data_IF_433575522518
#
_entry.id   IF_433575522518
#
_cell.length_a   1.000
_cell.length_b   1.000
_cell.length_c   1.000
_cell.angle_alpha   90.00
_cell.angle_beta   90.00
_cell.angle_gamma   90.00
#
_symmetry.space_group_name_H-M   'P 1'
#
loop_
_entity.id
_entity.type
_entity.pdbx_description
1 polymer ?
#
# COMPACT_ATOMS: atom_id res chain seq x y z
N UNK A 1 -15.38 5.63 11.31
CA UNK A 1 -15.82 5.53 10.64
C UNK A 1 -14.24 5.93 9.03
N UNK A 2 -13.87 7.50 9.78
CA UNK A 2 -13.00 7.69 8.81
C UNK A 2 -11.61 7.07 9.29
N UNK A 3 -11.19 6.38 10.34
CA UNK A 3 -10.51 5.54 10.98
C UNK A 3 -10.35 4.14 9.99
N UNK A 4 -11.37 3.02 9.85
CA UNK A 4 -11.43 2.40 9.47
C UNK A 4 -11.27 2.48 7.70
N UNK A 5 -11.59 3.19 7.13
CA UNK A 5 -11.51 4.13 5.90
C UNK A 5 -9.89 4.12 5.33
N UNK A 6 -9.28 4.90 6.25
CA UNK A 6 -7.73 5.05 6.02
C UNK A 6 -6.68 3.51 6.47
N UNK A 7 -7.89 3.08 7.22
CA UNK A 7 -6.84 1.53 7.56
C UNK A 7 -7.09 0.63 6.17
N UNK A 8 -8.07 0.46 5.67
CA UNK A 8 -8.55 -0.24 4.36
C UNK A 8 -7.52 0.61 3.12
N UNK A 9 -7.72 1.70 3.08
CA UNK A 9 -6.35 2.42 1.97
C UNK A 9 -4.82 1.88 2.01
N UNK A 10 -4.42 1.83 3.80
CA UNK A 10 -3.08 1.20 3.46
C UNK A 10 -3.29 -0.34 3.47
N UNK A 11 -4.25 -1.07 3.64
CA UNK A 11 -4.64 -2.46 3.89
C UNK A 11 -4.55 -3.00 1.75
N UNK A 12 -5.01 -2.24 1.50
CA UNK A 12 -5.33 -1.83 0.02
C UNK A 12 -4.17 -1.99 -1.07
N UNK A 13 -3.21 -1.24 -0.59
CA UNK A 13 -1.89 -0.55 -1.41
C UNK A 13 -0.62 -1.79 -0.95
N UNK A 14 -0.93 -2.16 1.03
CA UNK A 14 0.04 -3.52 1.20
C UNK A 14 -0.51 -4.53 0.02
N UNK A 15 -1.16 -4.92 -0.11
CA UNK A 15 -1.86 -6.12 -0.40
C UNK A 15 -1.66 -5.91 -2.15
N UNK A 16 -1.33 -4.71 -2.74
CA UNK A 16 -1.12 -4.39 -3.76
C UNK A 16 0.23 -5.13 -4.25
N UNK A 17 1.38 -4.42 -3.24
CA UNK A 17 2.63 -4.80 -3.26
C UNK A 17 3.43 -6.05 -3.45
N UNK A 18 2.45 -7.14 -2.30
CA UNK A 18 2.32 -8.20 -2.20
C UNK A 18 1.94 -9.15 -3.52
N UNK A 19 0.93 -8.75 -3.78
CA UNK A 19 0.21 -9.72 -5.00
C UNK A 19 0.97 -9.46 -6.23
N UNK A 20 1.67 -8.13 -6.51
CA UNK A 20 3.25 -8.11 -6.96
C UNK A 20 4.36 -9.15 -6.72
N UNK A 21 5.02 -9.08 -5.67
CA UNK A 21 5.99 -10.17 -5.44
C UNK A 21 5.49 -11.39 -5.40
N UNK A 22 4.48 -12.04 -5.01
CA UNK A 22 3.95 -12.64 -5.25
C UNK A 22 3.81 -13.66 -7.01
N UNK A 23 3.47 -12.40 -8.12
CA UNK A 23 3.38 -12.73 -8.88
C UNK A 23 4.86 -13.02 -9.77
N UNK A 24 5.99 -12.27 -9.27
CA UNK A 24 6.80 -12.58 -9.08
C UNK A 24 7.84 -13.56 -8.41
N UNK A 25 7.38 -14.52 -7.88
CA UNK A 25 7.33 -15.63 -7.42
C UNK A 25 8.49 -15.37 -6.16
N UNK A 26 8.45 -14.27 -5.42
CA UNK A 26 9.17 -13.90 -4.43
C UNK A 26 8.46 -13.98 -3.21
N UNK A 27 9.08 -14.66 -2.24
CA UNK A 27 8.91 -14.68 -1.13
C UNK A 27 9.23 -13.27 -0.08
N UNK A 28 8.26 -12.98 0.84
CA UNK A 28 8.70 -12.03 1.76
C UNK A 28 8.09 -12.00 3.08
N UNK A 29 8.69 -11.17 3.97
CA UNK A 29 8.73 -11.14 5.21
C UNK A 29 7.22 -11.11 5.85
N UNK A 30 6.59 -12.21 7.10
CA UNK A 30 5.58 -11.33 7.51
C UNK A 30 5.31 -9.63 7.94
N UNK A 31 5.79 -9.15 6.80
CA UNK A 31 5.47 -7.60 8.15
C UNK A 31 4.00 -6.83 6.90
N UNK A 32 3.76 -5.53 7.94
CA UNK A 32 2.56 -4.80 7.30
C UNK A 32 3.36 -3.10 6.82
N UNK A 33 5.19 -3.30 6.80
CA UNK A 33 5.84 -2.39 6.39
C UNK A 33 5.82 -2.09 4.43
N UNK A 34 4.79 -1.68 4.07
CA UNK A 34 4.83 -0.70 2.55
C UNK A 34 5.87 -0.21 2.34
N UNK A 35 7.20 0.57 2.60
CA UNK A 35 8.30 1.20 2.78
C UNK A 35 9.17 -0.16 1.80
N UNK A 36 9.23 -1.22 3.30
CA UNK A 36 9.91 -2.29 3.02
C UNK A 36 9.59 -3.37 1.89
N UNK A 37 8.17 -3.32 1.57
CA UNK A 37 7.85 -4.36 0.31
C UNK A 37 7.98 -3.73 -0.89
N UNK A 38 7.69 -2.24 -0.91
CA UNK A 38 7.84 -1.46 -2.44
C UNK A 38 9.58 -1.60 -2.45
N UNK A 39 10.73 -1.79 -1.48
CA UNK A 39 12.22 -1.81 -1.51
C UNK A 39 12.37 -3.45 -2.42
N UNK A 40 11.57 -4.09 -1.27
CA UNK A 40 11.54 -5.38 -2.14
C UNK A 40 11.06 -5.54 -3.53
N UNK A 41 9.87 -5.29 -3.96
CA UNK A 41 9.20 -5.05 -5.04
C UNK A 41 10.36 -4.38 -6.68
N UNK A 42 11.18 -3.22 -5.73
CA UNK A 42 11.76 -2.64 -6.47
C UNK A 42 13.04 -3.33 -7.16
N UNK A 43 13.53 -4.29 -6.75
CA UNK A 43 14.34 -5.44 -7.52
C UNK A 43 13.84 -5.77 -8.82
N UNK A 44 12.70 -5.86 -9.11
CA UNK A 44 12.02 -6.50 -10.07
C UNK A 44 11.66 -5.17 -10.77
N UNK A 45 11.21 -4.44 -10.53
CA UNK A 45 10.64 -3.08 -11.29
C UNK A 45 10.93 -1.87 -10.67
N UNK A 46 11.78 -1.03 -11.16
CA UNK A 46 12.61 0.04 -10.78
C UNK A 46 11.17 1.08 -10.81
N UNK A 47 9.83 0.86 -11.11
CA UNK A 47 9.33 2.36 -10.83
C UNK A 47 8.75 2.18 -9.25
N UNK A 48 8.88 0.93 -8.66
CA UNK A 48 8.62 0.83 -6.91
C UNK A 48 9.10 1.84 -6.45
N UNK A 49 10.36 2.34 -6.65
CA UNK A 49 11.58 3.45 -6.39
C UNK A 49 10.17 5.05 -5.74
N UNK A 50 9.82 5.32 -7.14
CA UNK A 50 8.57 6.39 -7.00
C UNK A 50 7.57 6.36 -5.77
N UNK A 51 7.47 5.10 -5.14
CA UNK A 51 6.64 4.90 -3.95
C UNK A 51 7.06 4.86 -3.03
N UNK A 52 8.07 4.83 -2.70
CA UNK A 52 9.01 4.55 -1.44
C UNK A 52 8.18 5.74 -0.02
N UNK A 53 7.81 6.84 -0.58
CA UNK A 53 7.53 8.04 -0.07
C UNK A 53 5.95 7.76 0.63
N UNK A 54 4.86 7.06 -0.12
CA UNK A 54 3.74 6.63 0.13
C UNK A 54 3.96 5.74 1.20
N UNK A 55 4.75 4.33 0.12
CA UNK A 55 4.72 3.64 1.42
C UNK A 55 4.91 3.93 2.90
N UNK A 56 5.75 4.95 3.16
CA UNK A 56 6.08 5.27 4.31
C UNK A 56 5.39 6.11 5.23
N UNK A 57 4.23 6.99 4.30
CA UNK A 57 3.05 7.36 4.97
C UNK A 57 2.06 6.50 5.46
N UNK A 58 1.54 5.61 4.39
CA UNK A 58 0.79 4.64 4.79
C UNK A 58 1.37 3.15 5.79
N UNK A 59 2.15 3.23 5.99
CA UNK A 59 2.74 2.27 6.70
C UNK A 59 2.02 2.22 8.29
N UNK A 60 2.34 3.56 8.61
CA UNK A 60 1.68 4.07 9.96
C UNK A 60 -0.10 3.66 10.42
N UNK A 61 -0.33 3.68 9.64
CA UNK A 61 -2.47 3.40 9.62
C UNK A 61 -2.88 2.31 9.64
N UNK A 62 -1.75 1.32 9.67
CA UNK A 62 -2.07 -0.19 9.47
C UNK A 62 -2.62 -0.79 11.53
N UNK A 63 -1.81 0.73 12.29
CA UNK A 63 -2.20 0.95 13.63
C UNK A 63 -2.43 1.26 14.49
N UNK A 64 -2.11 2.87 13.93
CA UNK A 64 -2.13 4.32 14.84
C UNK A 64 -3.45 4.38 15.09
N UNK A 65 -4.79 4.10 14.43
CA UNK A 65 -5.89 3.87 14.87
C UNK A 65 -6.65 2.94 15.71
N UNK A 66 -5.79 1.69 15.93
CA UNK A 66 -6.26 0.89 16.57
C UNK A 66 -6.58 0.86 18.07
N UNK A 67 -6.17 1.83 18.72
CA UNK A 67 -6.06 2.04 20.09
C UNK A 67 -6.40 3.56 20.27
N UNK A 68 -7.25 3.47 21.25
CA UNK A 68 -7.75 4.58 21.81
C UNK A 68 -6.72 5.55 22.93
N UNK A 69 -6.98 6.98 22.29
CA UNK A 69 -6.17 7.81 22.56
C UNK A 69 -4.50 7.80 22.55
N UNK A 70 -4.34 6.78 21.14
CA UNK A 70 -3.09 7.16 20.52
C UNK A 70 -2.40 7.96 19.14
N UNK A 71 -4.05 8.30 18.24
CA UNK A 71 -3.99 9.02 17.76
C UNK A 71 -5.84 9.77 17.68
N UNK A 72 -5.49 10.89 17.67
CA UNK A 72 -7.19 11.60 16.69
C UNK A 72 -7.69 10.66 15.74
N UNK A 73 -9.24 11.08 15.37
CA UNK A 73 -9.63 10.60 14.21
C UNK A 73 -8.72 10.74 12.97
N UNK A 74 -8.84 10.67 11.75
CA UNK A 74 -8.42 10.77 10.80
C UNK A 74 -9.29 12.33 10.24
N UNK A 75 -8.28 12.80 9.83
CA UNK A 75 -9.15 14.38 9.46
C UNK A 75 -9.57 13.43 7.44
N UNK A 76 -10.33 14.35 7.04
CA UNK A 76 -11.20 14.09 5.70
C UNK A 76 -9.66 13.81 4.66
N UNK A 77 -8.95 15.31 4.85
CA UNK A 77 -7.88 15.49 3.57
C UNK A 77 -6.71 14.29 3.51
N UNK A 78 -6.53 14.14 5.19
CA UNK A 78 -6.12 12.51 5.23
C UNK A 78 -6.39 11.66 4.46
N UNK A 79 -8.14 10.74 4.70
CA UNK A 79 -8.54 9.70 3.92
C UNK A 79 -8.14 9.81 2.68
N UNK A 80 -8.58 11.28 1.98
CA UNK A 80 -8.57 11.67 0.64
C UNK A 80 -7.21 11.35 0.12
N UNK A 81 -6.32 11.91 0.52
CA UNK A 81 -4.99 11.29 0.30
C UNK A 81 -4.78 10.33 0.49
N UNK A 82 -5.08 9.16 1.40
CA UNK A 82 -4.61 8.04 1.70
C UNK A 82 -5.13 7.48 0.65
N UNK A 83 -6.30 7.35 0.29
CA UNK A 83 -7.29 6.92 -1.35
C UNK A 83 -6.54 6.98 -2.18
N UNK A 84 -6.41 8.00 -2.57
CA UNK A 84 -5.68 8.51 -4.03
C UNK A 84 -4.13 7.55 -3.94
N UNK A 85 -3.65 7.68 -2.78
CA UNK A 85 -2.16 6.67 -2.56
C UNK A 85 -2.31 5.64 -2.98
N UNK A 86 -3.26 4.59 -2.58
CA UNK A 86 -3.75 3.53 -1.91
C UNK A 86 -4.10 3.09 -4.14
N UNK A 87 -4.99 3.82 -4.36
CA UNK A 87 -5.56 3.75 -5.94
C UNK A 87 -4.53 4.04 -6.66
N UNK A 88 -3.34 4.47 -6.47
CA UNK A 88 -2.38 4.79 -7.44
C UNK A 88 -1.41 3.88 -7.60
N UNK A 89 -0.88 3.38 -6.25
CA UNK A 89 -0.07 2.25 -6.15
C UNK A 89 -0.83 0.90 -6.87
N UNK A 90 -2.12 0.53 -6.30
CA UNK A 90 -2.91 -0.31 -7.72
C UNK A 90 -2.80 -0.19 -9.10
N UNK A 91 -2.57 0.97 -9.19
CA UNK A 91 -3.31 1.16 -10.74
C UNK A 91 -2.00 0.75 -11.73
N UNK A 92 -0.72 1.02 -10.72
CA UNK A 92 0.82 1.09 -10.96
C UNK A 92 0.94 -0.35 -11.12
N UNK A 93 1.07 -1.19 -10.13
CA UNK A 93 0.84 -2.51 -9.44
C UNK A 93 0.35 -3.07 -11.24
N UNK A 94 -1.06 -3.09 -11.28
CA UNK A 94 -1.97 -3.64 -12.60
C UNK A 94 -1.30 -3.37 -14.02
N UNK A 95 -0.36 -2.14 -14.41
CA UNK A 95 0.11 -1.85 -15.09
C UNK A 95 1.06 -2.54 -15.52
N UNK A 96 1.77 -3.48 -14.17
CA UNK A 96 3.13 -4.34 -14.44
C UNK A 96 2.86 -5.61 -14.70
N UNK A 97 1.49 -5.83 -14.55
CA UNK A 97 1.26 -7.50 -14.71
C UNK A 97 0.41 -7.48 -16.70
N UNK A 98 0.89 -8.74 -16.94
CA UNK A 98 -0.06 -9.09 -18.46
C UNK A 98 -1.07 -8.71 -18.62
N UNK A 99 -1.51 -8.11 -19.53
CA UNK A 99 -2.84 -7.95 -19.83
C UNK A 99 -4.00 -8.60 -19.61
N UNK A 100 -3.25 -10.56 -19.22
CA UNK A 100 -4.55 -11.53 -19.63
C UNK A 100 -4.67 -11.86 -17.94
N UNK A 101 -4.12 -11.09 -16.81
CA UNK A 101 -4.36 -10.72 -15.41
C UNK A 101 -5.21 -9.83 -15.25
N UNK A 102 -5.27 -8.71 -15.68
CA UNK A 102 -5.27 -7.02 -15.43
C UNK A 102 -7.03 -6.93 -15.82
N UNK A 103 -7.80 -7.70 -16.39
CA UNK A 103 -8.94 -8.00 -17.15
C UNK A 103 -9.79 -8.65 -15.92
N UNK A 104 -10.04 -7.36 -14.91
CA UNK A 104 -11.37 -7.52 -13.89
C UNK A 104 -12.20 -6.50 -14.16
#
# INVERSE_FOLDING_TARGET
MLDTAIYHCQQAAEKAVKGYLVFCDQEFERTHDIELLVQTAARYAQGFLNWIDVGIKLTPYARIYRYPGYAGEPDSEQVAWALSAAEGLYRFVVSLLPPEIGTE
#
